data_IF_163007819543
#
_entry.id   IF_163007819543
#
_cell.length_a   1.000
_cell.length_b   1.000
_cell.length_c   1.000
_cell.angle_alpha   90.00
_cell.angle_beta   90.00
_cell.angle_gamma   90.00
#
_symmetry.space_group_name_H-M   'P 1'
#
loop_
_entity.id
_entity.type
_entity.pdbx_description
1 polymer ?
#
# COMPACT_ATOMS: atom_id res chain seq x y z
N UNK A 1 12.63 -25.25 -10.97
CA UNK A 1 12.19 -24.34 -12.07
C UNK A 1 11.67 -23.01 -11.09
N UNK A 2 11.95 -22.13 -11.87
CA UNK A 2 11.58 -21.02 -10.89
C UNK A 2 11.74 -20.38 -9.81
N UNK A 3 13.32 -19.97 -9.65
CA UNK A 3 13.70 -19.57 -8.50
C UNK A 3 14.31 -18.22 -8.89
N UNK A 4 13.00 -17.44 -9.35
CA UNK A 4 13.06 -15.93 -9.79
C UNK A 4 12.53 -15.50 -8.55
N UNK A 5 13.46 -14.67 -7.41
CA UNK A 5 12.49 -14.00 -6.59
C UNK A 5 12.21 -12.77 -7.43
N UNK A 6 11.33 -12.84 -7.75
CA UNK A 6 10.18 -11.27 -8.05
C UNK A 6 10.59 -10.66 -6.69
N UNK A 7 11.12 -9.62 -6.81
CA UNK A 7 11.07 -8.51 -5.60
C UNK A 7 9.75 -8.25 -5.14
N UNK A 8 9.08 -8.82 -3.90
CA UNK A 8 7.86 -9.03 -3.31
C UNK A 8 7.71 -7.15 -3.12
N UNK A 9 7.14 -6.69 -4.23
CA UNK A 9 7.05 -5.07 -3.94
C UNK A 9 5.46 -5.26 -3.53
N UNK A 10 5.12 -4.79 -2.84
CA UNK A 10 3.75 -4.65 -2.21
C UNK A 10 2.53 -5.02 -3.38
N UNK A 11 1.89 -6.20 -3.15
CA UNK A 11 0.91 -5.99 -4.37
C UNK A 11 -0.19 -5.55 -3.43
N UNK A 12 -1.34 -5.10 -4.06
CA UNK A 12 -2.10 -5.03 -3.44
C UNK A 12 -3.54 -5.99 -3.63
N UNK A 13 -4.04 -5.88 -2.26
CA UNK A 13 -5.04 -7.37 -2.87
C UNK A 13 -6.07 -6.78 -3.25
N UNK A 14 -6.43 -5.49 -2.99
CA UNK A 14 -7.88 -4.66 -3.07
C UNK A 14 -7.58 -2.96 -3.94
N UNK A 15 -8.82 -3.29 -4.89
CA UNK A 15 -9.10 -2.18 -5.72
C UNK A 15 -8.99 -1.04 -5.01
N UNK A 16 -8.21 0.29 -4.65
CA UNK A 16 -8.42 1.10 -4.12
C UNK A 16 -10.22 1.80 -4.42
N UNK A 17 -10.29 1.88 -5.41
CA UNK A 17 -11.56 2.72 -6.12
C UNK A 17 -12.76 2.10 -6.23
N UNK A 18 -12.93 0.39 -6.32
CA UNK A 18 -13.78 -0.59 -6.20
C UNK A 18 -13.96 -1.44 -4.94
N UNK A 19 -12.97 -1.90 -4.36
CA UNK A 19 -12.98 -3.41 -3.69
C UNK A 19 -12.73 -4.52 -4.11
N UNK A 20 -12.66 -4.82 -5.52
CA UNK A 20 -12.25 -5.51 -6.06
C UNK A 20 -11.46 -6.69 -6.17
N UNK A 21 -10.72 -7.60 -5.75
CA UNK A 21 -9.64 -8.49 -6.20
C UNK A 21 -9.11 -8.50 -7.54
N UNK A 22 -9.77 -8.57 -8.02
CA UNK A 22 -9.19 -8.75 -9.62
C UNK A 22 -8.19 -7.82 -10.05
N UNK A 23 -7.10 -8.08 -9.67
CA UNK A 23 -5.71 -6.89 -9.60
C UNK A 23 -4.72 -7.74 -10.68
N UNK A 24 -4.17 -7.09 -11.98
CA UNK A 24 -2.79 -7.28 -13.22
C UNK A 24 -1.94 -6.25 -13.12
N UNK A 25 -0.56 -6.98 -13.05
CA UNK A 25 0.46 -5.80 -13.57
C UNK A 25 0.23 -4.72 -15.12
N UNK A 26 0.32 -3.75 -14.51
CA UNK A 26 0.39 -3.32 -15.86
C UNK A 26 1.70 -2.17 -16.25
N UNK A 27 2.23 -2.53 -17.41
CA UNK A 27 3.13 -1.98 -18.18
C UNK A 27 3.05 -0.30 -18.08
N UNK A 28 3.74 0.49 -18.18
CA UNK A 28 5.65 0.36 -17.56
C UNK A 28 5.67 0.29 -16.95
N UNK A 29 4.67 0.18 -15.32
CA UNK A 29 4.54 0.10 -14.17
C UNK A 29 3.21 0.37 -13.45
N UNK A 30 2.65 -0.50 -12.57
CA UNK A 30 1.17 -0.34 -11.91
C UNK A 30 0.57 -1.49 -11.61
N UNK A 31 -0.57 -1.61 -11.37
CA UNK A 31 -2.31 -2.37 -11.02
C UNK A 31 -3.13 -1.69 -12.26
N UNK A 32 -3.48 -2.78 -12.83
CA UNK A 32 -4.80 -2.42 -13.55
C UNK A 32 -5.98 -3.29 -12.64
N UNK A 33 -7.39 -2.47 -12.51
CA UNK A 33 -8.46 -3.43 -12.04
C UNK A 33 -9.36 -3.89 -13.47
N UNK A 34 -9.21 -5.31 -12.89
CA UNK A 34 -10.40 -5.62 -14.36
C UNK A 34 -11.75 -5.73 -13.96
N UNK A 35 -12.41 -5.34 -13.24
CA UNK A 35 -13.81 -4.93 -12.52
C UNK A 35 -13.89 -3.61 -12.76
N UNK A 36 -13.08 -2.77 -12.42
CA UNK A 36 -13.29 -0.96 -12.53
C UNK A 36 -12.62 -0.62 -13.73
N UNK A 37 -11.47 -1.35 -14.59
CA UNK A 37 -11.06 -0.81 -15.68
C UNK A 37 -9.52 0.45 -15.65
N UNK A 38 -9.72 0.65 -13.89
CA UNK A 38 -8.55 1.37 -13.62
C UNK A 38 -7.48 1.00 -13.66
N UNK A 39 -6.25 2.07 -13.74
CA UNK A 39 -4.58 1.69 -13.63
C UNK A 39 -4.43 2.54 -12.59
N UNK A 40 -3.33 2.17 -11.71
CA UNK A 40 -3.12 2.83 -10.86
C UNK A 40 -1.59 2.26 -10.23
N UNK A 41 -0.80 2.76 -9.51
CA UNK A 41 0.51 2.46 -8.84
C UNK A 41 0.48 3.09 -7.59
N UNK A 42 1.09 1.47 -7.00
CA UNK A 42 1.44 2.30 -5.40
C UNK A 42 2.83 2.42 -5.13
N UNK A 43 3.35 3.24 -3.95
CA UNK A 43 4.61 3.78 -3.91
C UNK A 43 4.45 3.97 -2.44
N UNK A 44 5.79 3.41 -1.92
CA UNK A 44 6.04 4.07 -0.54
C UNK A 44 6.23 5.34 -0.58
N UNK A 45 6.22 6.34 0.11
CA UNK A 45 6.49 7.66 0.59
C UNK A 45 7.57 7.78 1.48
N UNK A 46 7.44 6.82 2.43
CA UNK A 46 8.05 7.09 3.89
C UNK A 46 6.97 6.37 4.86
N UNK A 47 7.79 6.98 6.21
CA UNK A 47 7.41 5.92 7.69
C UNK A 47 6.78 7.84 7.98
N UNK A 48 5.37 7.75 8.76
CA UNK A 48 5.11 9.03 9.30
C UNK A 48 5.94 9.18 10.56
N UNK A 49 5.77 10.21 11.03
CA UNK A 49 6.62 10.42 12.79
C UNK A 49 5.80 9.65 13.67
N UNK A 50 5.83 8.72 14.62
CA UNK A 50 5.37 8.44 15.59
C UNK A 50 4.85 9.92 16.54
N UNK A 51 3.17 9.78 16.77
CA UNK A 51 2.82 10.85 17.75
C UNK A 51 3.38 11.43 18.92
N UNK A 52 4.04 12.19 19.39
CA UNK A 52 5.08 12.50 20.66
C UNK A 52 3.94 12.45 21.52
N UNK A 53 3.84 11.21 22.23
CA UNK A 53 3.44 11.44 23.43
C UNK A 53 3.61 11.95 24.50
N UNK A 54 3.18 13.73 24.66
CA UNK A 54 3.45 14.29 25.57
C UNK A 54 2.89 13.49 26.89
N UNK A 55 3.42 12.80 27.49
CA UNK A 55 2.80 12.99 29.40
C UNK A 55 2.63 14.40 29.40
N UNK A 56 1.68 14.32 29.86
CA UNK A 56 1.19 15.52 30.62
C UNK A 56 1.35 15.32 31.89
N UNK A 57 2.18 15.62 32.52
CA UNK A 57 2.31 15.42 34.14
C UNK A 57 1.40 16.11 34.74
N UNK A 58 0.50 15.90 35.11
CA UNK A 58 -0.92 16.63 35.28
C UNK A 58 -0.98 15.76 37.04
N UNK A 59 -0.87 16.48 37.83
CA UNK A 59 -0.97 15.79 39.27
C UNK A 59 0.31 15.54 40.44
N UNK A 60 0.32 16.48 41.00
CA UNK A 60 0.88 16.04 42.75
C UNK A 60 1.76 16.74 43.40
N UNK A 61 0.97 17.67 44.27
CA UNK A 61 1.08 18.53 45.36
C UNK A 61 0.62 19.82 45.68
#
# INVERSE_FOLDING_TARGET
MSEESVSRRAVPYHCPFCGETDLWPNEPAGWQCRGCRRVFKVELLGLMPAPTRTTDVEGGA
#
